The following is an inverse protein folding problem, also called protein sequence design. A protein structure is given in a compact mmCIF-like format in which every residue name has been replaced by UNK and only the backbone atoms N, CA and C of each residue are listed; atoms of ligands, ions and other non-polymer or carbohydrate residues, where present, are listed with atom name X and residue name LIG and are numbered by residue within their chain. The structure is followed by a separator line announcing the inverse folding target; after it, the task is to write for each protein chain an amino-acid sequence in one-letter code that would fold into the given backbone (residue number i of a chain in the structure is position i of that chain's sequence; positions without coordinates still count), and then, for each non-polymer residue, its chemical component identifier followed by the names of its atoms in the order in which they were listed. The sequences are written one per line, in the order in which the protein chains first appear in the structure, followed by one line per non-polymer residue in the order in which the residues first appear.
data_IF_079442899500
#
_entry.id   IF_079442899500
#
_cell.length_a   1.000
_cell.length_b   1.000
_cell.length_c   1.000
_cell.angle_alpha   90.00
_cell.angle_beta   90.00
_cell.angle_gamma   90.00
#
_symmetry.space_group_name_H-M   'P 1'
#
loop_
_entity.id
_entity.type
_entity.pdbx_description
1 polymer ?
#
# COMPACT_ATOMS: atom_id res chain seq x y z
N UNK A 1 -29.47 44.49 -14.53
CA UNK A 1 -27.96 43.70 -13.89
C UNK A 1 -28.24 42.88 -13.47
N UNK A 2 -29.83 42.81 -12.34
CA UNK A 2 -29.75 41.26 -10.96
C UNK A 2 -29.86 40.25 -11.60
N UNK A 3 -29.98 39.49 -13.41
CA UNK A 3 -30.67 38.47 -14.17
C UNK A 3 -29.04 37.31 -13.59
N UNK A 4 -27.86 38.24 -14.41
CA UNK A 4 -27.19 37.63 -14.55
C UNK A 4 -26.11 36.97 -12.89
N UNK A 5 -26.53 37.88 -11.72
CA UNK A 5 -26.02 37.43 -10.63
C UNK A 5 -26.91 36.35 -10.42
N UNK A 6 -27.91 36.35 -10.21
CA UNK A 6 -29.10 34.82 -9.77
C UNK A 6 -28.52 33.82 -10.63
N UNK A 7 -27.95 34.02 -11.97
CA UNK A 7 -27.84 32.69 -12.78
C UNK A 7 -26.50 31.94 -12.65
N UNK A 8 -25.66 32.83 -11.77
CA UNK A 8 -24.20 32.43 -11.26
C UNK A 8 -24.67 32.02 -9.76
N UNK A 9 -25.62 32.25 -8.80
CA UNK A 9 -26.23 31.38 -7.42
C UNK A 9 -26.90 30.29 -7.75
N UNK A 10 -27.95 30.06 -9.06
CA UNK A 10 -28.58 28.63 -9.78
C UNK A 10 -27.43 27.97 -10.16
N UNK A 11 -26.26 28.09 -10.63
CA UNK A 11 -25.07 27.33 -10.98
C UNK A 11 -24.51 26.68 -9.30
N UNK A 12 -23.99 27.79 -9.05
CA UNK A 12 -23.76 26.99 -7.47
C UNK A 12 -24.43 26.26 -6.56
N UNK A 13 -25.79 26.63 -6.48
CA UNK A 13 -26.60 25.35 -5.57
C UNK A 13 -27.05 24.10 -6.18
N UNK A 14 -26.82 24.30 -7.93
CA UNK A 14 -27.45 22.82 -8.23
C UNK A 14 -25.79 22.39 -8.58
N UNK A 15 -24.65 22.70 -8.23
CA UNK A 15 -23.60 22.18 -8.15
C UNK A 15 -23.29 21.51 -6.87
N UNK A 16 -23.52 22.44 -5.74
CA UNK A 16 -23.81 21.74 -4.35
C UNK A 16 -24.64 20.73 -4.08
N UNK A 17 -26.06 20.82 -4.39
CA UNK A 17 -27.17 19.65 -4.94
C UNK A 17 -26.62 18.25 -5.56
N UNK A 18 -26.05 18.32 -6.30
CA UNK A 18 -25.41 17.36 -7.55
C UNK A 18 -23.91 16.51 -6.44
N UNK A 19 -23.39 17.46 -5.71
CA UNK A 19 -22.09 16.94 -4.73
C UNK A 19 -22.65 16.51 -3.70
N UNK A 20 -24.01 16.65 -2.97
CA UNK A 20 -24.97 16.05 -2.16
C UNK A 20 -25.31 14.48 -2.57
N UNK A 21 -25.97 14.86 -3.83
CA UNK A 21 -26.69 13.47 -4.02
C UNK A 21 -25.73 12.10 -4.24
N UNK A 22 -24.14 12.69 -4.72
CA UNK A 22 -23.25 12.15 -4.80
C UNK A 22 -22.55 11.20 -3.55
N UNK A 23 -22.61 11.94 -2.22
CA UNK A 23 -21.89 11.71 -0.96
C UNK A 23 -23.23 10.83 -0.66
N UNK A 24 -24.40 10.93 -0.56
CA UNK A 24 -25.77 10.24 -0.29
C UNK A 24 -25.40 8.47 -1.32
N UNK A 25 -25.37 9.01 -2.10
CA UNK A 25 -24.93 7.27 -3.29
C UNK A 25 -23.70 6.30 -3.00
N UNK A 26 -22.97 6.98 -2.18
CA UNK A 26 -21.75 6.32 -1.56
C UNK A 26 -21.68 5.72 -0.13
N UNK A 27 -22.77 5.83 0.29
CA UNK A 27 -23.00 5.14 1.77
C UNK A 27 -23.99 4.64 2.30
N UNK A 28 -24.14 2.70 2.15
CA UNK A 28 -24.78 2.19 3.18
C UNK A 28 -24.30 2.40 5.00
N UNK A 29 -25.19 2.24 5.33
CA UNK A 29 -24.79 1.82 6.91
C UNK A 29 -24.15 2.70 8.40
N UNK A 30 -25.15 4.04 8.41
CA UNK A 30 -24.51 4.26 9.90
C UNK A 30 -25.29 3.40 10.75
N UNK A 31 -24.34 1.79 11.62
CA UNK A 31 -24.96 1.98 12.79
C UNK A 31 -24.23 2.65 14.30
N UNK A 32 -24.85 3.06 14.95
CA UNK A 32 -24.44 3.17 16.10
C UNK A 32 -24.24 2.42 17.36
N UNK A 33 -22.87 2.68 17.96
CA UNK A 33 -22.36 1.42 19.08
C UNK A 33 -21.65 2.10 19.97
N UNK A 34 -22.07 2.53 21.13
CA UNK A 34 -20.70 2.86 22.27
C UNK A 34 -20.22 1.68 22.94
N UNK A 35 -18.90 1.56 22.89
CA UNK A 35 -18.15 0.10 23.81
C UNK A 35 -17.66 0.79 25.07
N UNK A 36 -18.32 0.50 25.98
CA UNK A 36 -17.64 0.37 28.02
C UNK A 36 -16.37 0.09 27.70
N UNK A 37 -15.20 0.45 28.55
CA UNK A 37 -14.06 -0.47 28.76
C UNK A 37 -14.20 -1.03 30.34
N UNK A 38 -13.85 -2.11 30.07
CA UNK A 38 -13.70 -2.97 31.71
C UNK A 38 -13.05 -4.11 30.78
N UNK A 39 -11.91 -4.68 31.48
CA UNK A 39 -11.71 -5.65 32.09
C UNK A 39 -10.25 -6.51 31.14
N UNK A 40 -9.10 -6.49 32.23
CA UNK A 40 -7.45 -6.97 31.73
C UNK A 40 -7.24 -8.06 31.94
N UNK A 41 -8.53 -9.27 30.70
CA UNK A 41 -8.01 -10.85 31.21
C UNK A 41 -7.14 -10.83 29.53
N UNK A 42 -7.41 -10.15 28.36
CA UNK A 42 -7.08 -10.42 26.95
C UNK A 42 -5.06 -10.29 27.25
N UNK A 43 -4.49 -9.55 28.36
CA UNK A 43 -3.24 -9.81 28.12
C UNK A 43 -2.15 -10.89 28.14
N UNK A 44 -2.65 -12.05 29.13
CA UNK A 44 -2.38 -13.47 29.25
C UNK A 44 -2.55 -13.96 27.89
N UNK A 45 -3.82 -14.26 27.18
CA UNK A 45 -4.34 -14.44 25.95
C UNK A 45 -3.12 -14.27 24.73
N UNK A 46 -2.73 -12.90 24.81
CA UNK A 46 -2.05 -11.86 23.78
C UNK A 46 -0.08 -13.00 23.81
N UNK A 47 -0.13 -13.34 25.48
CA UNK A 47 1.35 -14.22 25.50
C UNK A 47 1.10 -15.16 24.74
N UNK A 48 0.18 -16.24 24.32
CA UNK A 48 0.09 -17.21 23.86
C UNK A 48 -0.23 -17.43 22.30
N UNK A 49 -0.41 -16.14 21.85
CA UNK A 49 -1.03 -15.56 20.70
C UNK A 49 0.29 -15.42 19.98
N UNK A 50 1.34 -14.71 20.94
CA UNK A 50 2.44 -14.42 19.97
C UNK A 50 3.58 -15.45 19.45
N UNK A 51 3.10 -17.05 19.89
CA UNK A 51 3.82 -18.31 19.23
C UNK A 51 3.15 -18.65 18.21
N UNK A 52 1.81 -18.01 17.80
CA UNK A 52 0.97 -18.24 16.62
C UNK A 52 1.24 -17.27 15.53
N UNK A 53 2.60 -16.23 15.79
CA UNK A 53 2.38 -14.98 14.61
C UNK A 53 3.55 -15.83 13.67
N UNK A 54 4.28 -16.61 14.14
CA UNK A 54 5.49 -16.74 13.47
C UNK A 54 4.55 -18.23 12.19
N UNK A 55 3.32 -18.05 11.64
CA UNK A 55 2.81 -18.35 11.12
C UNK A 55 1.51 -17.66 10.14
N UNK A 56 1.12 -16.54 10.75
CA UNK A 56 0.12 -15.53 10.21
C UNK A 56 1.02 -14.81 8.88
N UNK A 57 1.67 -14.29 8.46
CA UNK A 57 2.55 -13.94 7.35
C UNK A 57 2.27 -14.36 5.80
N UNK A 58 0.90 -15.24 5.51
CA UNK A 58 0.75 -15.80 4.56
C UNK A 58 -0.13 -16.10 4.20
N UNK A 59 -0.95 -15.76 4.90
CA UNK A 59 -2.91 -15.74 5.14
C UNK A 59 -3.57 -14.39 5.00
N UNK A 60 -2.92 -13.41 4.53
CA UNK A 60 -3.43 -11.93 4.42
C UNK A 60 -3.83 -11.44 6.03
N UNK A 61 -3.15 -11.99 7.15
CA UNK A 61 -3.19 -11.80 8.66
C UNK A 61 -3.00 -9.98 8.09
N UNK A 62 -4.35 -9.74 8.70
CA UNK A 62 -4.65 -7.95 9.15
C UNK A 62 -3.45 -7.50 10.09
N UNK A 63 -2.33 -6.63 9.51
CA UNK A 63 -1.42 -6.23 10.63
C UNK A 63 -2.10 -5.56 12.16
N UNK A 64 -3.39 -5.75 12.19
CA UNK A 64 -4.07 -4.70 13.28
C UNK A 64 -2.53 -4.89 14.93
N UNK A 65 -2.18 -5.91 14.47
CA UNK A 65 -1.32 -5.96 15.74
C UNK A 65 -0.29 -4.64 16.01
N UNK A 66 -0.22 -3.71 15.43
CA UNK A 66 0.95 -2.46 15.53
C UNK A 66 0.41 -1.39 15.49
N UNK A 67 -1.29 -1.52 15.18
CA UNK A 67 -2.44 -0.16 15.54
C UNK A 67 -1.86 0.69 16.74
N UNK A 68 -1.98 -0.08 18.15
CA UNK A 68 -2.14 0.56 19.23
C UNK A 68 -0.34 1.21 19.20
N UNK A 69 0.67 0.87 18.65
CA UNK A 69 1.79 1.59 18.56
C UNK A 69 1.58 2.90 17.86
N UNK A 70 1.07 2.55 16.52
CA UNK A 70 1.11 3.71 15.84
C UNK A 70 -0.07 4.48 16.72
N UNK A 71 -1.20 4.94 17.12
CA UNK A 71 -1.85 4.91 18.01
C UNK A 71 -1.12 6.01 18.72
N UNK A 72 -0.15 5.66 19.49
CA UNK A 72 0.22 6.42 20.94
C UNK A 72 1.55 7.15 20.20
N UNK A 73 1.86 7.00 18.74
CA UNK A 73 2.88 7.81 18.16
C UNK A 73 2.29 9.11 16.99
N UNK A 74 1.16 9.00 17.34
CA UNK A 74 0.55 9.68 16.35
C UNK A 74 0.62 11.40 15.90
N UNK A 75 1.37 11.63 16.63
CA UNK A 75 2.07 13.08 16.86
C UNK A 75 3.54 13.44 16.14
N UNK A 76 4.04 12.15 16.16
CA UNK A 76 4.80 12.00 15.22
C UNK A 76 5.36 11.65 13.99
N UNK A 77 3.86 10.59 13.81
CA UNK A 77 4.05 9.93 12.38
C UNK A 77 2.76 10.38 11.52
N UNK A 78 1.98 11.34 11.75
CA UNK A 78 0.77 12.39 11.68
C UNK A 78 1.91 12.95 9.95
N UNK A 79 0.88 13.30 9.38
CA UNK A 79 1.17 14.04 7.82
C UNK A 79 0.44 14.88 7.09
N UNK A 80 0.61 16.23 7.30
CA UNK A 80 -0.34 17.15 6.73
C UNK A 80 0.44 16.60 4.96
N UNK A 81 -1.01 16.85 3.85
CA UNK A 81 -0.54 16.59 2.78
C UNK A 81 -0.95 17.32 2.12
N UNK A 82 -0.58 18.57 1.79
CA UNK A 82 -1.44 19.99 0.55
C UNK A 82 -2.13 19.63 -0.90
N UNK A 83 -3.21 20.33 -1.06
CA UNK A 83 -3.76 19.55 -2.11
C UNK A 83 -3.11 19.35 -3.55
N UNK A 84 -2.06 20.56 -3.59
CA UNK A 84 -0.87 20.49 -4.66
C UNK A 84 0.09 19.34 -4.65
N UNK A 85 0.08 18.39 -3.71
CA UNK A 85 1.26 17.80 -3.30
C UNK A 85 1.22 16.58 -4.25
N UNK A 86 2.78 16.66 -4.87
CA UNK A 86 2.88 15.39 -5.94
C UNK A 86 2.07 15.22 -6.88
N UNK A 87 1.40 16.56 -7.41
CA UNK A 87 0.75 16.77 -9.07
C UNK A 87 1.78 16.16 -10.55
N UNK A 88 3.48 16.64 -10.03
CA UNK A 88 4.30 15.73 -10.99
C UNK A 88 4.23 14.06 -11.13
N UNK A 89 4.50 14.43 -12.23
CA UNK A 89 4.77 12.76 -12.38
C UNK A 89 6.29 12.65 -11.60
N UNK A 90 7.14 13.36 -12.19
CA UNK A 90 8.55 12.96 -11.65
C UNK A 90 9.12 13.86 -10.50
N UNK A 91 10.12 13.87 -9.59
CA UNK A 91 10.40 14.74 -8.74
C UNK A 91 11.45 16.01 -9.08
N UNK A 92 12.08 17.09 -8.37
CA UNK A 92 12.29 18.10 -8.91
C UNK A 92 13.88 18.22 -9.23
N UNK A 93 14.72 16.74 -9.05
CA UNK A 93 15.94 15.98 -9.50
C UNK A 93 15.89 14.85 -10.49
N UNK A 94 14.28 15.37 -11.43
CA UNK A 94 13.85 14.34 -12.28
C UNK A 94 14.04 12.74 -11.99
N UNK A 95 13.78 12.38 -10.69
CA UNK A 95 14.33 10.70 -10.59
C UNK A 95 12.41 10.50 -10.46
N UNK A 96 11.86 9.08 -10.61
CA UNK A 96 10.29 8.55 -10.07
C UNK A 96 10.45 8.60 -8.78
N UNK A 97 11.39 8.07 -8.25
CA UNK A 97 11.23 7.67 -6.91
C UNK A 97 11.88 8.53 -5.73
N UNK A 98 11.07 8.73 -4.18
CA UNK A 98 11.43 9.53 -3.44
C UNK A 98 13.02 9.54 -2.72
N UNK A 99 13.80 10.32 -3.21
CA UNK A 99 14.89 10.61 -2.58
C UNK A 99 15.28 10.36 -1.18
N UNK A 100 14.40 11.13 -0.66
CA UNK A 100 14.26 11.21 0.88
C UNK A 100 14.02 9.47 1.33
N UNK A 101 12.78 9.43 1.06
CA UNK A 101 12.35 7.92 0.95
C UNK A 101 13.59 6.55 0.90
N UNK A 102 14.24 6.84 0.33
CA UNK A 102 15.54 5.98 -0.47
C UNK A 102 16.44 5.98 0.86
N UNK A 103 17.20 7.41 1.17
CA UNK A 103 17.86 7.80 1.85
C UNK A 103 17.48 6.73 3.82
N UNK A 104 16.19 7.00 3.75
CA UNK A 104 15.47 6.82 5.23
C UNK A 104 15.47 5.57 5.12
N UNK A 105 14.85 4.71 4.19
CA UNK A 105 15.21 2.81 4.01
C UNK A 105 16.42 2.62 4.23
N UNK A 106 17.75 3.08 3.94
CA UNK A 106 19.01 2.75 3.86
C UNK A 106 19.49 2.54 5.01
N UNK A 107 18.91 4.08 5.94
CA UNK A 107 19.34 3.97 6.93
C UNK A 107 18.55 3.30 8.06
N UNK A 108 17.28 3.20 8.18
CA UNK A 108 16.47 1.82 8.59
C UNK A 108 17.21 0.15 8.55
N UNK A 109 17.69 -0.09 7.45
CA UNK A 109 18.23 -1.51 7.26
C UNK A 109 19.13 -1.12 8.35
N UNK A 110 20.53 0.20 8.18
CA UNK A 110 21.85 0.36 8.65
C UNK A 110 21.53 0.28 10.27
N UNK A 111 20.43 0.95 10.61
CA UNK A 111 20.14 0.28 12.15
C UNK A 111 19.46 -0.77 12.90
N UNK A 112 19.01 -1.20 12.14
CA UNK A 112 18.29 -2.46 11.97
C UNK A 112 19.32 -3.96 11.91
N UNK A 113 20.11 -3.77 11.05
CA UNK A 113 20.86 -4.69 10.94
C UNK A 113 20.67 -5.65 9.86
N UNK A 114 19.56 -5.64 9.27
CA UNK A 114 19.20 -6.93 8.66
C UNK A 114 19.39 -7.02 7.46
N UNK A 115 19.83 -6.28 6.77
CA UNK A 115 20.46 -6.23 4.88
C UNK A 115 20.99 -5.32 5.17
N UNK A 116 22.16 -5.61 3.89
CA UNK A 116 23.13 -4.67 3.50
C UNK A 116 22.38 -3.97 1.82
N UNK A 117 22.52 -2.80 2.42
CA UNK A 117 22.00 -1.64 1.19
C UNK A 117 23.03 -0.50 0.27
N UNK A 118 23.91 -0.89 0.70
CA UNK A 118 25.15 -0.42 -0.02
C UNK A 118 25.28 -0.77 -1.30
N UNK A 119 25.49 0.46 -2.20
CA UNK A 119 25.88 -0.50 -3.43
C UNK A 119 24.74 -0.90 -4.69
N UNK A 120 23.48 -1.12 -3.53
CA UNK A 120 22.27 -1.89 -4.06
C UNK A 120 21.36 -0.62 -4.53
N UNK A 121 20.65 -1.11 -5.94
CA UNK A 121 19.37 -0.42 -6.44
C UNK A 121 18.59 -0.54 -5.61
N UNK A 122 17.24 0.26 -5.20
CA UNK A 122 16.36 0.27 -4.47
C UNK A 122 15.24 0.53 -5.52
N UNK A 123 14.57 -0.31 -5.64
CA UNK A 123 13.02 -0.05 -6.58
C UNK A 123 12.07 -0.41 -6.03
N UNK A 124 11.27 0.44 -6.09
CA UNK A 124 9.84 0.16 -5.41
C UNK A 124 8.46 -0.41 -6.03
N UNK A 125 7.59 -0.94 -5.57
CA UNK A 125 6.54 -1.53 -6.33
C UNK A 125 5.58 -1.43 -5.08
N UNK A 126 3.98 -1.41 -5.61
CA UNK A 126 2.60 -1.17 -5.28
C UNK A 126 2.19 -2.83 -4.38
N UNK A 127 3.93 -2.96 -3.46
CA UNK A 127 3.31 -4.03 -2.67
C UNK A 127 4.41 -5.06 -3.05
N UNK A 128 5.15 -6.24 -2.34
CA UNK A 128 6.22 -6.90 -2.70
C UNK A 128 5.57 -7.90 -3.80
N UNK A 129 4.25 -8.18 -3.77
CA UNK A 129 3.67 -8.81 -5.12
C UNK A 129 4.15 -8.41 -6.14
N UNK A 130 4.14 -7.17 -6.67
CA UNK A 130 4.39 -6.67 -7.67
C UNK A 130 5.47 -6.69 -7.94
N UNK A 131 6.86 -6.51 -7.06
CA UNK A 131 8.17 -6.42 -7.32
C UNK A 131 8.51 -7.94 -7.31
N UNK A 132 8.42 -9.31 -6.44
CA UNK A 132 8.68 -10.62 -7.21
C UNK A 132 7.85 -11.16 -8.31
N UNK A 133 6.85 -10.49 -9.07
CA UNK A 133 6.53 -10.84 -10.70
C UNK A 133 7.07 -9.73 -11.53
N UNK A 134 7.62 -8.88 -11.00
CA UNK A 134 8.63 -7.66 -11.89
C UNK A 134 10.34 -8.77 -12.15
N UNK A 135 10.51 -8.97 -10.78
CA UNK A 135 11.69 -9.92 -10.53
C UNK A 135 11.99 -10.82 -11.42
N UNK A 136 10.16 -11.81 -11.28
CA UNK A 136 10.50 -13.22 -11.91
C UNK A 136 10.71 -12.87 -13.64
N UNK A 137 10.03 -11.47 -14.28
CA UNK A 137 9.95 -11.68 -15.42
C UNK A 137 11.37 -10.76 -15.71
N UNK A 138 12.64 -10.06 -14.70
CA UNK A 138 13.12 -9.64 -15.28
C UNK A 138 14.73 -10.46 -15.62
N UNK A 139 14.27 -11.79 -14.69
CA UNK A 139 14.87 -13.18 -14.30
C UNK A 139 14.99 -13.91 -15.91
N UNK A 140 13.76 -14.14 -15.93
CA UNK A 140 13.57 -15.19 -17.08
C UNK A 140 13.38 -14.44 -18.56
N UNK A 141 13.65 -12.50 -18.29
CA UNK A 141 14.47 -12.39 -20.12
C UNK A 141 15.44 -12.97 -20.19
N UNK A 142 16.33 -13.04 -19.63
CA UNK A 142 18.10 -13.90 -20.06
C UNK A 142 17.54 -14.86 -20.40
N UNK A 143 16.60 -16.05 -20.39
CA UNK A 143 16.40 -16.99 -20.55
C UNK A 143 15.81 -17.41 -22.41
N UNK A 144 16.53 -17.85 -23.19
CA UNK A 144 15.84 -18.15 -24.55
C UNK A 144 14.48 -18.42 -24.46
N UNK A 145 13.48 -17.93 -25.81
CA UNK A 145 12.34 -18.39 -25.82
C UNK A 145 11.63 -19.92 -25.98
N UNK A 146 13.16 -20.61 -26.20
CA UNK A 146 12.79 -22.03 -26.25
C UNK A 146 12.83 -22.77 -24.52
N UNK A 147 14.00 -22.17 -23.97
CA UNK A 147 13.86 -22.78 -22.82
C UNK A 147 12.89 -21.88 -21.85
N UNK A 148 11.64 -21.71 -21.10
CA UNK A 148 11.30 -21.08 -20.37
C UNK A 148 11.81 -21.65 -18.62
N UNK A 149 11.77 -19.98 -17.87
CA UNK A 149 12.46 -20.04 -16.81
C UNK A 149 11.70 -20.73 -16.04
N UNK A 150 12.00 -21.86 -15.41
CA UNK A 150 11.70 -22.68 -13.91
C UNK A 150 11.66 -21.56 -12.67
N UNK A 151 10.25 -21.25 -12.62
CA UNK A 151 10.19 -20.57 -11.05
C UNK A 151 9.94 -21.97 -9.72
N UNK A 152 10.63 -22.02 -8.60
CA UNK A 152 10.91 -22.91 -7.70
C UNK A 152 11.12 -22.51 -6.72
N UNK A 153 10.25 -23.02 -5.63
CA UNK A 153 10.10 -22.65 -4.39
C UNK A 153 10.37 -23.80 -3.64
N UNK A 154 10.97 -24.07 -2.02
CA UNK A 154 11.15 -25.07 -1.41
C UNK A 154 9.58 -24.84 -0.35
N UNK A 155 9.23 -26.07 -0.06
CA UNK A 155 7.72 -26.40 0.51
C UNK A 155 8.71 -26.16 2.43
N UNK A 156 7.37 -25.85 3.26
CA UNK A 156 6.32 -25.30 3.25
C UNK A 156 6.63 -23.87 2.41
N UNK A 157 5.53 -23.07 1.60
CA UNK A 157 5.80 -22.10 0.82
C UNK A 157 4.43 -21.18 0.83
N UNK A 158 4.72 -19.75 0.92
CA UNK A 158 4.20 -18.68 1.07
C UNK A 158 3.29 -18.74 -0.45
N UNK A 159 1.67 -18.79 -0.72
CA UNK A 159 1.02 -19.17 -1.56
C UNK A 159 0.58 -17.53 -2.30
N UNK A 160 1.82 -16.62 -2.98
CA UNK A 160 1.88 -15.61 -3.51
C UNK A 160 1.65 -15.88 -5.09
N UNK A 161 0.32 -15.23 -5.16
CA UNK A 161 -0.14 -15.50 -7.15
C UNK A 161 1.34 -14.49 -7.91
N UNK A 162 2.33 -15.65 -8.29
CA UNK A 162 2.76 -15.18 -9.19
C UNK A 162 2.57 -15.16 -10.35
N UNK A 163 1.84 -14.18 -10.99
CA UNK A 163 1.17 -14.35 -11.96
C UNK A 163 2.68 -14.34 -13.36
N UNK A 164 2.77 -15.59 -13.64
CA UNK A 164 3.60 -16.02 -14.31
C UNK A 164 3.23 -16.29 -15.55
N UNK A 165 1.83 -16.47 -15.68
CA UNK A 165 0.78 -16.72 -16.88
C UNK A 165 0.25 -15.64 -17.85
N UNK A 166 0.27 -14.52 -17.22
CA UNK A 166 -0.25 -12.94 -17.99
C UNK A 166 0.59 -12.91 -19.07
N UNK A 167 2.11 -12.75 -19.30
CA UNK A 167 3.25 -12.33 -19.42
C UNK A 167 3.05 -13.12 -21.09
N UNK A 168 2.80 -14.36 -21.55
CA UNK A 168 2.83 -14.86 -22.73
C UNK A 168 1.84 -13.74 -23.50
N UNK A 169 2.10 -12.49 -23.87
CA UNK A 169 1.35 -12.15 -25.35
C UNK A 169 1.92 -12.96 -26.54
N UNK A 170 1.14 -13.78 -26.65
CA UNK A 170 0.76 -14.59 -28.03
C UNK A 170 0.78 -13.14 -28.92
N UNK A 171 2.12 -12.92 -29.97
CA UNK A 171 2.20 -11.68 -30.73
C UNK A 171 1.86 -13.04 -32.31
N UNK A 172 0.49 -12.92 -32.07
CA UNK A 172 -0.17 -13.67 -33.78
C UNK A 172 0.49 -12.74 -34.79
N UNK A 173 1.21 -12.94 -35.31
CA UNK A 173 1.97 -12.78 -36.70
C UNK A 173 0.80 -12.88 -37.71
#
# INVERSE_FOLDING_TARGET
MAKRKNLVVYMYLLALTLIMISISASNPAFVSGEEDCDELDWSISAAEEAEIVDIVSCSGGELNIFEPFWREHARKSSVLVSGWHRMRYNYSDGSSISPLLVKNIRKLHEIVGNAITNERYIVFGSGSTQLINAAVYALSHKSSLLDPAKVLNTSPYCPVEIRTQLFSYEVDI
#
